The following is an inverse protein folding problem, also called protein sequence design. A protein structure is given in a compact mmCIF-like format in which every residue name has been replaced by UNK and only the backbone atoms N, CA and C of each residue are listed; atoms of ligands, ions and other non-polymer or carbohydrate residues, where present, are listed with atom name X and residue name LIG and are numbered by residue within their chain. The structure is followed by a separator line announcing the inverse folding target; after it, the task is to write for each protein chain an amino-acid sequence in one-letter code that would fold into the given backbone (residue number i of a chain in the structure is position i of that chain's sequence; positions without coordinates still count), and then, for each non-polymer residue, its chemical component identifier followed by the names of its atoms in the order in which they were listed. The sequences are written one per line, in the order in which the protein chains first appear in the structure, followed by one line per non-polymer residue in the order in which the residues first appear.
data_IF_596948467393
#
_entry.id   IF_596948467393
#
_cell.length_a   1.000
_cell.length_b   1.000
_cell.length_c   1.000
_cell.angle_alpha   90.00
_cell.angle_beta   90.00
_cell.angle_gamma   90.00
#
_symmetry.space_group_name_H-M   'P 1'
#
loop_
_entity.id
_entity.type
_entity.pdbx_description
1 polymer ?
#
# COMPACT_ATOMS: atom_id res chain seq x y z
N UNK A 1 -16.57 8.47 16.05
CA UNK A 1 -15.34 8.00 16.20
C UNK A 1 -14.96 7.26 15.71
N UNK A 2 -15.59 5.63 15.92
CA UNK A 2 -15.48 4.12 15.53
C UNK A 2 -15.30 4.33 13.56
N UNK A 3 -16.31 4.71 13.16
CA UNK A 3 -16.42 4.66 11.74
C UNK A 3 -15.11 5.15 11.24
N UNK A 4 -14.63 6.37 11.63
CA UNK A 4 -13.20 6.57 10.70
C UNK A 4 -12.34 6.26 11.20
N UNK A 5 -11.91 5.40 12.38
CA UNK A 5 -10.88 4.39 13.03
C UNK A 5 -11.37 3.08 11.69
N UNK A 6 -11.99 2.66 11.81
CA UNK A 6 -12.63 1.73 10.65
C UNK A 6 -12.07 2.05 9.60
N UNK A 7 -12.27 3.11 9.09
CA UNK A 7 -12.03 3.49 7.67
C UNK A 7 -9.95 3.64 7.75
N UNK A 8 -9.95 4.06 8.66
CA UNK A 8 -8.70 4.12 8.60
C UNK A 8 -7.71 2.69 8.46
N UNK A 9 -8.23 1.70 8.76
CA UNK A 9 -7.81 0.36 9.31
C UNK A 9 -7.76 -0.74 7.94
N UNK A 10 -8.81 -0.27 7.22
CA UNK A 10 -9.44 -1.05 5.71
C UNK A 10 -8.33 -0.05 5.04
N UNK A 11 -8.25 1.09 4.76
CA UNK A 11 -7.23 2.06 4.02
C UNK A 11 -5.71 1.55 4.42
N UNK A 12 -5.33 1.14 5.69
CA UNK A 12 -3.72 1.30 5.64
C UNK A 12 -3.81 -0.85 5.68
N UNK A 13 -5.05 -1.53 5.55
CA UNK A 13 -4.28 -2.71 5.00
C UNK A 13 -4.47 -2.99 3.73
N UNK A 14 -5.20 -1.94 2.57
CA UNK A 14 -5.35 -1.62 1.59
C UNK A 14 -3.86 -1.11 1.08
N UNK A 15 -3.26 -0.88 1.40
CA UNK A 15 -1.92 0.03 1.28
C UNK A 15 -0.81 -1.03 1.09
N UNK A 16 -1.46 -1.54 2.10
CA UNK A 16 -0.10 -3.08 2.47
C UNK A 16 0.00 -4.08 1.67
N UNK A 17 -1.43 -4.15 1.18
CA UNK A 17 -1.81 -4.90 0.25
C UNK A 17 -1.37 -4.29 -1.52
N UNK A 18 -1.92 -3.46 -1.62
CA UNK A 18 -0.78 -2.28 -2.96
C UNK A 18 0.18 -2.79 -2.72
N UNK A 19 1.20 -2.26 -1.75
CA UNK A 19 2.37 -2.47 -1.91
C UNK A 19 2.90 -4.02 -1.58
N UNK A 20 2.25 -4.78 -1.67
CA UNK A 20 3.02 -6.41 -1.57
C UNK A 20 2.42 -6.63 -3.18
N UNK A 21 1.30 -6.40 -3.64
CA UNK A 21 0.99 -6.61 -5.09
C UNK A 21 1.77 -5.80 -6.19
N UNK A 22 2.26 -4.50 -5.73
CA UNK A 22 3.62 -3.94 -6.65
C UNK A 22 5.31 -4.70 -6.23
N UNK A 23 5.81 -5.28 -5.42
CA UNK A 23 6.37 -6.43 -5.11
C UNK A 23 6.35 -7.29 -5.59
N UNK A 24 5.53 -8.14 -5.77
CA UNK A 24 4.89 -9.55 -6.77
C UNK A 24 5.00 -9.21 -8.53
N UNK A 25 4.28 -7.82 -8.60
CA UNK A 25 4.02 -7.14 -9.92
C UNK A 25 5.88 -6.88 -10.44
N UNK A 26 6.64 -6.16 -9.67
CA UNK A 26 7.71 -6.00 -10.37
C UNK A 26 8.83 -7.40 -10.32
N UNK A 27 8.80 -8.41 -9.60
CA UNK A 27 9.75 -9.87 -9.56
C UNK A 27 8.51 -10.07 -11.00
N UNK A 28 7.66 -9.96 -10.93
CA UNK A 28 7.14 -10.95 -11.83
C UNK A 28 8.25 -10.31 -13.45
N UNK A 29 7.73 -8.86 -13.67
CA UNK A 29 8.12 -8.36 -14.82
C UNK A 29 10.10 -8.74 -14.92
N UNK A 30 10.74 -8.65 -13.64
CA UNK A 30 12.31 -9.10 -13.70
C UNK A 30 12.22 -10.54 -14.65
N UNK A 31 11.30 -11.65 -13.88
CA UNK A 31 11.48 -12.68 -14.60
C UNK A 31 11.07 -13.30 -15.97
N UNK A 32 10.13 -11.90 -16.50
CA UNK A 32 9.27 -12.04 -17.79
C UNK A 32 10.59 -11.51 -18.35
N UNK A 33 11.00 -10.93 -18.09
CA UNK A 33 12.46 -10.03 -18.66
C UNK A 33 13.51 -10.89 -19.18
N UNK A 34 13.94 -11.48 -18.21
CA UNK A 34 15.15 -12.57 -18.22
C UNK A 34 14.79 -13.99 -18.81
N UNK A 35 13.57 -14.16 -18.74
CA UNK A 35 13.02 -15.51 -19.74
C UNK A 35 13.10 -15.02 -21.61
N UNK A 36 12.70 -13.90 -21.31
CA UNK A 36 12.67 -12.35 -22.63
C UNK A 36 13.73 -12.43 -23.59
N UNK A 37 15.07 -12.17 -22.73
CA UNK A 37 16.20 -11.94 -23.21
C UNK A 37 17.01 -12.96 -23.27
N UNK A 38 16.77 -14.63 -23.10
CA UNK A 38 17.28 -16.11 -22.70
C UNK A 38 16.56 -16.45 -24.06
N UNK A 39 15.57 -16.27 -24.67
CA UNK A 39 14.86 -16.66 -25.51
C UNK A 39 15.45 -15.92 -26.82
N UNK A 40 15.21 -14.69 -26.83
CA UNK A 40 16.02 -13.85 -27.82
C UNK A 40 17.36 -14.15 -28.64
N UNK A 41 17.89 -14.84 -27.37
CA UNK A 41 19.15 -15.40 -27.90
C UNK A 41 19.15 -16.69 -28.36
N UNK A 42 17.95 -17.84 -28.43
CA UNK A 42 18.15 -19.08 -28.86
C UNK A 42 17.09 -19.00 -29.99
N UNK A 43 16.18 -18.06 -30.35
CA UNK A 43 15.29 -18.56 -30.99
C UNK A 43 15.05 -17.92 -32.89
N UNK A 44 15.21 -19.00 -33.60
CA UNK A 44 14.92 -18.82 -35.14
C UNK A 44 13.93 -17.71 -35.26
N UNK A 45 13.63 -17.14 -36.32
CA UNK A 45 12.79 -16.49 -36.87
C UNK A 45 11.22 -17.21 -37.18
N UNK A 46 10.48 -18.32 -36.61
CA UNK A 46 9.44 -19.00 -36.72
C UNK A 46 8.81 -18.84 -35.09
N UNK A 47 9.77 -18.56 -34.03
CA UNK A 47 9.37 -18.54 -33.03
C UNK A 47 8.31 -16.77 -32.45
N UNK A 48 8.55 -16.35 -33.58
CA UNK A 48 8.53 -14.55 -33.35
C UNK A 48 6.79 -14.66 -32.88
N UNK A 49 6.19 -15.30 -33.23
CA UNK A 49 4.68 -15.23 -32.90
C UNK A 49 4.52 -15.25 -31.13
N UNK A 50 5.46 -16.00 -30.30
CA UNK A 50 5.66 -15.74 -29.18
C UNK A 50 6.00 -14.41 -28.67
N UNK A 51 6.60 -14.06 -29.23
CA UNK A 51 7.40 -12.23 -28.58
C UNK A 51 6.11 -11.86 -28.98
N UNK A 52 4.94 -11.67 -29.72
CA UNK A 52 3.73 -10.67 -29.80
C UNK A 52 2.85 -11.00 -28.92
N UNK A 53 2.43 -11.84 -28.34
CA UNK A 53 1.87 -12.26 -26.74
C UNK A 53 2.62 -11.70 -25.94
N UNK A 54 3.88 -11.77 -25.54
CA UNK A 54 5.04 -11.23 -24.29
C UNK A 54 4.75 -9.55 -24.72
N UNK A 55 4.61 -9.25 -25.77
CA UNK A 55 4.49 -7.64 -25.45
C UNK A 55 3.59 -7.22 -25.41
N UNK A 56 2.70 -7.91 -25.34
CA UNK A 56 1.03 -7.68 -24.65
C UNK A 56 0.85 -7.80 -23.14
N UNK A 57 1.79 -8.83 -22.79
CA UNK A 57 1.37 -9.38 -21.38
C UNK A 57 2.24 -8.15 -20.55
N UNK A 58 3.11 -7.51 -21.19
CA UNK A 58 4.52 -6.60 -20.59
C UNK A 58 3.41 -5.15 -20.44
N UNK A 59 2.70 -4.93 -22.14
CA UNK A 59 1.52 -3.69 -21.43
C UNK A 59 0.80 -3.99 -20.14
N UNK A 60 -0.04 -4.64 -20.34
CA UNK A 60 -0.95 -5.08 -19.11
C UNK A 60 -0.37 -5.33 -17.71
N UNK A 61 0.82 -5.69 -17.55
CA UNK A 61 1.74 -5.67 -16.30
C UNK A 61 2.06 -3.77 -15.80
N UNK A 62 2.32 -3.61 -17.09
CA UNK A 62 2.85 -2.09 -16.61
C UNK A 62 1.73 -1.19 -16.53
N UNK A 63 0.81 -1.32 -16.61
CA UNK A 63 -0.68 -0.49 -16.58
C UNK A 63 -1.14 -1.37 -15.05
N UNK A 64 -1.19 -2.31 -14.81
CA UNK A 64 -1.19 -2.74 -13.31
C UNK A 64 -0.57 -2.06 -12.33
N UNK A 65 0.62 -1.87 -12.82
CA UNK A 65 1.78 -1.52 -11.99
C UNK A 65 1.84 -0.18 -11.61
N UNK A 66 1.59 0.81 -12.50
CA UNK A 66 1.09 1.60 -12.75
C UNK A 66 0.14 2.17 -11.64
N UNK A 67 -1.12 1.61 -11.68
CA UNK A 67 -1.79 1.97 -11.04
C UNK A 67 -1.69 1.53 -9.13
N UNK A 68 -1.55 0.35 -8.78
CA UNK A 68 -0.97 -0.19 -7.57
C UNK A 68 0.38 1.07 -7.47
N UNK A 69 1.20 1.59 -8.06
CA UNK A 69 2.22 2.44 -7.60
C UNK A 69 1.02 4.02 -7.19
N UNK A 70 0.29 4.47 -8.20
CA UNK A 70 -0.36 5.75 -7.77
C UNK A 70 -1.11 6.10 -6.81
N UNK A 71 -1.88 4.47 -6.27
CA UNK A 71 -2.10 3.66 -4.77
C UNK A 71 -1.37 4.34 -3.69
N UNK A 72 -0.54 3.68 -3.76
CA UNK A 72 0.85 3.84 -2.99
C UNK A 72 1.37 5.21 -2.55
N UNK A 73 1.52 6.14 -3.75
CA UNK A 73 1.80 7.44 -3.31
C UNK A 73 0.80 8.14 -2.68
N UNK A 74 -0.06 7.88 -3.41
CA UNK A 74 -1.52 8.96 -3.00
C UNK A 74 -2.19 8.33 -1.22
N UNK A 75 -1.97 7.27 -0.75
CA UNK A 75 -2.50 6.95 0.68
C UNK A 75 -1.49 7.18 1.21
N UNK A 76 -1.31 7.73 2.21
CA UNK A 76 -0.80 8.34 3.37
C UNK A 76 -0.40 7.11 4.30
N UNK A 77 0.31 6.86 5.07
CA UNK A 77 0.70 5.75 5.95
C UNK A 77 -0.75 5.81 7.21
N UNK A 78 -0.41 4.81 7.49
CA UNK A 78 -1.79 4.49 9.01
C UNK A 78 -1.56 5.57 10.43
N UNK A 79 0.08 5.51 10.60
CA UNK A 79 -0.04 6.69 11.03
C UNK A 79 -0.20 8.38 11.17
N UNK A 80 0.20 8.52 10.03
CA UNK A 80 -0.10 10.15 9.05
C UNK A 80 -1.72 10.09 9.02
N UNK A 81 -2.41 8.56 8.72
CA UNK A 81 -3.94 8.96 8.83
C UNK A 81 -4.62 9.26 10.08
N UNK A 82 -3.88 8.83 11.25
CA UNK A 82 -4.41 9.07 12.57
C UNK A 82 -3.95 10.23 13.13
N UNK A 83 -3.13 10.74 12.86
CA UNK A 83 -2.45 12.33 12.62
C UNK A 83 -3.56 13.54 12.44
N UNK A 84 -3.68 13.02 10.50
CA UNK A 84 -4.92 13.97 10.37
C UNK A 84 -5.89 13.69 10.87
N UNK A 85 -6.59 12.86 11.40
CA UNK A 85 -7.77 12.26 11.85
C UNK A 85 -7.79 13.34 13.52
N UNK A 86 -6.89 13.06 14.27
CA UNK A 86 -6.62 13.88 15.78
C UNK A 86 -6.61 14.90 15.46
N UNK A 87 -6.08 15.86 14.28
CA UNK A 87 -5.41 17.52 14.17
C UNK A 87 -7.17 17.95 14.42
N UNK A 88 -8.25 17.16 13.45
CA UNK A 88 -9.86 17.56 13.43
C UNK A 88 -10.01 18.19 14.88
N UNK A 89 -9.48 17.35 15.73
CA UNK A 89 -10.34 17.21 17.02
C UNK A 89 -9.34 18.40 18.17
N UNK A 90 -8.06 18.50 17.86
CA UNK A 90 -7.08 19.07 18.19
C UNK A 90 -7.29 20.91 17.48
N UNK A 91 -7.68 20.86 16.85
CA UNK A 91 -7.98 22.12 16.22
C UNK A 91 -9.24 23.08 16.61
N UNK A 92 -10.09 22.14 16.69
CA UNK A 92 -11.19 22.41 17.44
C UNK A 92 -11.80 22.94 18.40
N UNK A 93 -10.31 22.39 19.62
CA UNK A 93 -10.67 22.72 20.84
C UNK A 93 -9.30 23.25 21.90
N UNK A 94 -7.80 23.13 21.15
CA UNK A 94 -6.73 23.70 21.91
C UNK A 94 -5.52 23.88 20.73
N UNK A 95 -5.64 25.36 20.47
CA UNK A 95 -4.74 25.39 19.74
C UNK A 95 -3.03 25.64 20.59
N UNK A 96 -2.96 24.68 21.34
CA UNK A 96 -1.54 24.36 22.27
C UNK A 96 -1.25 23.11 22.91
N UNK A 97 -2.24 22.24 22.15
CA UNK A 97 -1.54 20.75 22.74
C UNK A 97 -0.76 20.16 21.22
N UNK A 98 0.46 19.76 21.76
CA UNK A 98 1.41 19.36 20.63
C UNK A 98 1.68 17.62 20.68
N UNK A 99 1.91 17.55 19.07
CA UNK A 99 1.91 16.93 18.34
C UNK A 99 1.87 15.27 19.19
N UNK A 100 3.27 15.20 20.51
CA UNK A 100 3.13 13.95 21.15
C UNK A 100 2.28 14.09 22.39
N UNK A 101 1.65 15.35 22.79
CA UNK A 101 0.47 15.20 23.80
C UNK A 101 -0.91 14.39 22.99
N UNK A 102 -1.04 14.41 22.13
CA UNK A 102 -1.88 13.83 21.27
C UNK A 102 -1.88 12.66 21.05
N UNK A 103 -0.20 11.95 20.76
CA UNK A 103 -0.21 10.67 20.58
C UNK A 103 -0.03 10.11 21.92
N UNK A 104 0.06 10.40 22.85
CA UNK A 104 0.06 9.59 24.21
C UNK A 104 -1.63 9.85 24.52
N UNK A 105 -2.26 10.40 24.24
CA UNK A 105 -3.41 10.50 24.54
C UNK A 105 -4.34 9.09 24.11
N UNK A 106 -3.82 9.16 22.68
CA UNK A 106 -4.33 7.90 21.72
C UNK A 106 -3.93 6.32 22.06
N UNK A 107 -2.34 6.82 22.08
CA UNK A 107 -2.08 5.37 23.05
C UNK A 107 -2.16 4.58 24.09
N UNK A 108 -2.21 5.77 25.47
CA UNK A 108 -3.38 5.33 26.81
C UNK A 108 -4.68 4.62 26.11
N UNK A 109 -5.38 5.20 25.50
CA UNK A 109 -6.73 5.07 24.88
C UNK A 109 -6.82 3.40 24.58
N UNK A 110 -5.93 3.18 23.43
CA UNK A 110 -5.71 2.02 23.15
C UNK A 110 -5.25 0.86 23.69
N UNK A 111 -3.74 1.34 24.65
CA UNK A 111 -3.54 0.45 25.60
C UNK A 111 -4.74 -0.10 26.76
N UNK A 112 -5.38 1.01 27.25
CA UNK A 112 -6.68 0.16 27.63
C UNK A 112 -7.24 -0.50 27.07
N UNK A 113 -7.80 -0.62 25.92
CA UNK A 113 -8.75 -1.34 25.06
C UNK A 113 -7.99 -2.24 24.79
N UNK A 114 -6.95 -2.95 24.74
CA UNK A 114 -6.30 -4.20 24.54
C UNK A 114 -6.45 -4.95 25.99
N UNK A 115 -6.28 -4.19 27.23
CA UNK A 115 -6.35 -4.91 28.70
C UNK A 115 -7.32 -5.15 29.03
N UNK A 116 -8.45 -4.67 28.56
CA UNK A 116 -9.83 -5.15 28.62
C UNK A 116 -10.30 -5.93 27.82
N UNK A 117 -9.76 -5.83 26.50
CA UNK A 117 -9.90 -7.66 26.05
C UNK A 117 -9.17 -8.56 25.85
N UNK A 118 -8.26 -8.70 27.16
CA UNK A 118 -6.93 -9.78 27.56
C UNK A 118 -7.56 -10.41 28.91
N UNK A 119 -8.53 -9.22 29.34
CA UNK A 119 -8.72 -9.78 31.02
C UNK A 119 -10.43 -10.74 30.68
N UNK A 120 -10.65 -11.04 29.34
CA UNK A 120 -12.18 -11.74 28.66
C UNK A 120 -11.27 -13.10 28.15
#
# INVERSE_FOLDING_TARGET
MGKAIYLITVLSNLDFFASFVLIVTALTFLIVTCIFFNFRDYCRDEERKGLNAYKSYIKKLAIIFSICATINILVPSKEEMYMIYATKYVTKENMRMTKDEVKNAIDYVFDKVKELNSEK
#
